data_IF_684947827401
#
_entry.id   IF_684947827401
#
_cell.length_a   1.000
_cell.length_b   1.000
_cell.length_c   1.000
_cell.angle_alpha   90.00
_cell.angle_beta   90.00
_cell.angle_gamma   90.00
#
_symmetry.space_group_name_H-M   'P 1'
#
loop_
_entity.id
_entity.type
_entity.pdbx_description
1 polymer ?
#
# COMPACT_ATOMS: atom_id res chain seq x y z
N UNK A 1 -8.80 18.42 3.04
CA UNK A 1 -8.62 17.38 1.64
C UNK A 1 -7.94 18.52 0.19
N UNK A 2 -6.55 17.90 0.25
CA UNK A 2 -6.31 18.87 -1.38
C UNK A 2 -6.99 17.59 -2.59
N UNK A 3 -7.11 18.17 -3.55
CA UNK A 3 -7.47 17.33 -4.61
C UNK A 3 -6.52 16.64 -4.88
N UNK A 4 -5.22 16.63 -5.01
CA UNK A 4 -4.11 15.64 -5.31
C UNK A 4 -3.84 14.87 -4.10
N UNK A 5 -4.51 15.28 -2.92
CA UNK A 5 -4.26 13.85 -2.18
C UNK A 5 -5.25 12.70 -2.81
N UNK A 6 -6.57 13.70 -2.22
CA UNK A 6 -8.06 12.67 -3.20
C UNK A 6 -7.58 11.73 -4.04
N UNK A 7 -6.90 12.75 -5.46
CA UNK A 7 -6.65 11.40 -6.69
C UNK A 7 -5.62 10.66 -6.55
N UNK A 8 -4.51 11.35 -5.81
CA UNK A 8 -3.06 10.12 -5.24
C UNK A 8 -3.44 8.84 -4.58
N UNK A 9 -4.28 9.28 -3.56
CA UNK A 9 -5.09 7.95 -2.55
C UNK A 9 -5.73 6.81 -2.96
N UNK A 10 -7.03 8.17 -4.02
CA UNK A 10 -7.72 6.76 -5.07
C UNK A 10 -6.87 6.61 -5.65
N UNK A 11 -5.73 6.56 -6.55
CA UNK A 11 -4.48 5.49 -7.16
C UNK A 11 -4.39 4.16 -6.52
N UNK A 12 -3.90 4.83 -5.24
CA UNK A 12 -3.26 3.52 -4.23
C UNK A 12 -4.46 2.69 -3.76
N UNK A 13 -5.75 3.00 -3.68
CA UNK A 13 -7.24 2.40 -3.34
C UNK A 13 -7.31 1.52 -4.66
N UNK A 14 -7.43 1.76 -6.45
CA UNK A 14 -7.15 1.76 -7.64
C UNK A 14 -5.85 0.14 -7.21
N UNK A 15 -4.69 0.95 -7.47
CA UNK A 15 -4.03 -0.84 -7.13
C UNK A 15 -4.55 -2.02 -6.33
N UNK A 16 -4.71 -1.70 -4.91
CA UNK A 16 -5.74 -2.53 -4.43
C UNK A 16 -7.16 -2.99 -5.10
N UNK A 17 -7.83 -2.43 -5.87
CA UNK A 17 -8.37 -3.38 -6.32
C UNK A 17 -8.30 -4.26 -7.85
N UNK A 18 -7.57 -3.99 -8.38
CA UNK A 18 -6.89 -5.11 -9.10
C UNK A 18 -6.66 -6.41 -9.04
N UNK A 19 -6.06 -6.79 -7.72
CA UNK A 19 -5.90 -7.87 -7.56
C UNK A 19 -7.60 -8.64 -7.08
N UNK A 20 -8.44 -7.88 -6.55
CA UNK A 20 -9.66 -8.42 -5.90
C UNK A 20 -10.35 -8.69 -7.24
N UNK A 21 -10.63 -7.86 -8.17
CA UNK A 21 -11.18 -7.88 -9.35
C UNK A 21 -10.32 -9.10 -10.26
N UNK A 22 -8.81 -9.22 -10.49
CA UNK A 22 -9.02 -10.90 -11.01
C UNK A 22 -8.95 -11.60 -10.18
N UNK A 23 -9.14 -11.87 -8.85
CA UNK A 23 -9.51 -12.92 -8.49
C UNK A 23 -10.35 -13.70 -8.85
N UNK A 24 -11.62 -12.19 -8.78
CA UNK A 24 -12.94 -12.55 -8.79
C UNK A 24 -13.63 -13.00 -10.77
N UNK A 25 -12.45 -12.75 -11.26
CA UNK A 25 -12.40 -12.77 -12.83
C UNK A 25 -12.25 -14.66 -12.79
N UNK A 26 -10.86 -14.84 -12.21
CA UNK A 26 -10.40 -16.44 -11.84
C UNK A 26 -11.32 -17.06 -11.70
N UNK A 27 -12.12 -16.60 -10.57
CA UNK A 27 -13.41 -17.66 -9.64
C UNK A 27 -14.43 -18.11 -10.38
N UNK A 28 -14.50 -16.83 -11.38
CA UNK A 28 -15.89 -16.88 -12.57
C UNK A 28 -15.03 -17.38 -13.75
N UNK A 29 -14.62 -18.16 -14.17
CA UNK A 29 -13.50 -18.35 -15.13
C UNK A 29 -13.24 -17.57 -16.22
N UNK A 30 -13.68 -16.11 -16.08
CA UNK A 30 -13.59 -15.12 -17.27
C UNK A 30 -12.40 -14.66 -17.24
N UNK A 31 -11.72 -14.46 -18.53
CA UNK A 31 -10.56 -14.09 -19.09
C UNK A 31 -9.94 -12.99 -18.40
N UNK A 32 -8.84 -12.60 -18.26
CA UNK A 32 -7.96 -12.24 -17.55
C UNK A 32 -7.21 -11.11 -18.70
N UNK A 33 -7.89 -10.35 -19.34
CA UNK A 33 -7.56 -9.08 -20.05
C UNK A 33 -7.26 -7.82 -19.82
N UNK A 34 -6.35 -6.85 -20.03
CA UNK A 34 -6.29 -5.61 -19.82
C UNK A 34 -7.60 -4.51 -20.25
N UNK A 35 -8.13 -5.05 -21.24
CA UNK A 35 -9.59 -3.98 -21.67
C UNK A 35 -10.53 -4.18 -20.50
N UNK A 36 -10.43 -5.50 -20.47
CA UNK A 36 -11.68 -5.69 -19.38
C UNK A 36 -11.70 -4.63 -17.54
N UNK A 37 -10.29 -5.03 -17.28
CA UNK A 37 -9.70 -3.97 -16.01
C UNK A 37 -10.26 -2.56 -16.42
N UNK A 38 -9.66 -1.81 -18.24
CA UNK A 38 -9.97 -0.29 -18.36
C UNK A 38 -11.41 -0.33 -18.37
N UNK A 39 -12.16 -1.02 -18.76
CA UNK A 39 -13.62 -1.02 -18.96
C UNK A 39 -14.39 -0.96 -17.47
N UNK A 40 -13.86 -1.67 -16.29
CA UNK A 40 -14.40 -1.57 -15.29
C UNK A 40 -13.91 -0.45 -14.43
N UNK A 41 -12.83 0.35 -14.81
CA UNK A 41 -12.46 0.94 -14.53
C UNK A 41 -13.13 2.50 -15.16
N UNK A 42 -13.35 2.53 -16.27
CA UNK A 42 -14.46 3.56 -16.77
C UNK A 42 -15.82 3.81 -16.35
N UNK A 43 -16.57 2.44 -15.34
CA UNK A 43 -17.81 2.59 -15.05
C UNK A 43 -17.84 4.32 -14.37
N UNK A 44 -17.10 4.32 -12.91
CA UNK A 44 -17.40 5.74 -12.73
C UNK A 44 -17.36 6.83 -13.02
N UNK A 45 -16.37 7.21 -13.64
CA UNK A 45 -16.06 8.42 -14.68
C UNK A 45 -17.35 8.43 -15.80
N UNK A 46 -17.70 7.06 -16.52
CA UNK A 46 -18.49 7.61 -17.23
C UNK A 46 -19.61 7.83 -16.61
N UNK A 47 -19.84 6.73 -15.31
CA UNK A 47 -21.56 7.45 -14.83
C UNK A 47 -21.44 8.66 -14.20
N UNK A 48 -20.45 9.59 -13.70
CA UNK A 48 -20.45 10.77 -13.24
C UNK A 48 -20.42 11.61 -14.51
N UNK A 49 -19.59 11.73 -15.57
CA UNK A 49 -19.89 12.30 -16.61
C UNK A 49 -21.28 12.48 -17.12
N UNK A 50 -21.98 11.28 -17.44
CA UNK A 50 -23.55 10.73 -17.94
C UNK A 50 -24.33 11.47 -16.23
N UNK A 51 -24.13 11.73 -15.65
CA UNK A 51 -24.79 12.70 -13.94
C UNK A 51 -24.28 14.02 -14.27
N UNK A 52 -23.54 14.54 -14.98
CA UNK A 52 -23.24 16.10 -14.74
C UNK A 52 -23.76 16.27 -16.28
N UNK A 53 -23.59 15.57 -17.16
CA UNK A 53 -24.49 15.97 -18.35
C UNK A 53 -26.18 16.24 -18.02
N UNK A 54 -26.50 15.77 -17.43
CA UNK A 54 -28.35 15.22 -16.81
C UNK A 54 -28.28 16.91 -16.25
N UNK A 55 -27.10 16.78 -15.00
CA UNK A 55 -27.52 17.86 -14.25
C UNK A 55 -27.46 19.36 -14.79
N UNK A 56 -26.77 19.46 -15.93
CA UNK A 56 -25.67 20.59 -16.06
C UNK A 56 -26.98 21.05 -17.55
N UNK A 57 -28.66 20.46 -17.63
CA UNK A 57 -29.42 21.03 -18.61
C UNK A 57 -29.03 20.79 -19.95
N UNK A 58 -27.76 20.41 -20.34
CA UNK A 58 -27.06 20.45 -21.76
C UNK A 58 -28.46 19.43 -22.59
N UNK A 59 -28.97 18.60 -22.22
CA UNK A 59 -30.18 17.65 -22.57
C UNK A 59 -31.43 18.58 -22.87
N UNK A 60 -31.80 19.31 -22.03
CA UNK A 60 -33.04 19.86 -21.30
C UNK A 60 -33.43 21.27 -22.56
N UNK A 61 -32.46 21.81 -22.99
CA UNK A 61 -32.39 23.02 -23.82
C UNK A 61 -33.48 22.72 -25.25
N UNK A 62 -32.80 21.56 -25.46
CA UNK A 62 -33.21 20.77 -26.71
C UNK A 62 -34.96 20.41 -27.25
N UNK A 63 -34.89 19.48 -25.61
CA UNK A 63 -36.12 19.20 -26.03
C UNK A 63 -37.92 19.76 -26.16
N UNK A 64 -37.47 21.52 -25.75
CA UNK A 64 -38.63 21.78 -25.36
C UNK A 64 -38.87 23.07 -26.53
N UNK A 65 -38.04 23.28 -27.53
CA UNK A 65 -38.29 24.03 -28.47
C UNK A 65 -38.68 23.30 -29.86
N UNK A 66 -39.14 22.35 -29.93
CA UNK A 66 -40.07 21.54 -31.38
C UNK A 66 -41.60 21.90 -31.14
N UNK A 67 -42.47 22.97 -31.48
CA UNK A 67 -43.70 23.31 -31.43
C UNK A 67 -43.25 24.78 -32.41
N UNK A 68 -43.14 23.94 -33.86
CA UNK A 68 -43.66 24.95 -35.20
C UNK A 68 -42.31 25.29 -35.69
N UNK A 69 -41.88 24.68 -37.22
CA UNK A 69 -41.43 24.78 -38.61
C UNK A 69 -40.21 24.12 -38.55
N UNK A 70 -40.61 22.86 -39.36
CA UNK A 70 -39.73 22.53 -40.21
C UNK A 70 -38.19 22.98 -40.76
N UNK A 71 -37.45 23.08 -40.64
CA UNK A 71 -35.83 23.08 -41.39
C UNK A 71 -34.89 22.46 -40.49
N UNK A 72 -34.31 21.79 -41.01
CA UNK A 72 -32.67 20.85 -40.72
C UNK A 72 -31.64 21.43 -39.66
N UNK A 73 -32.03 21.50 -38.22
CA UNK A 73 -31.36 22.17 -37.34
C UNK A 73 -30.42 20.52 -36.50
N UNK A 74 -29.43 20.61 -37.58
CA UNK A 74 -28.30 19.98 -37.07
C UNK A 74 -27.85 20.11 -35.37
N UNK A 75 -27.80 19.38 -34.45
CA UNK A 75 -27.49 19.82 -33.26
C UNK A 75 -26.55 19.52 -32.95
N UNK A 76 -25.92 20.33 -33.35
CA UNK A 76 -24.13 20.85 -33.22
C UNK A 76 -24.10 21.27 -31.47
N UNK A 77 -23.83 19.59 -31.44
CA UNK A 77 -22.59 20.08 -29.76
C UNK A 77 -21.84 21.00 -29.52
N UNK A 78 -22.26 21.78 -28.29
CA UNK A 78 -21.49 23.13 -28.71
C UNK A 78 -20.23 22.55 -27.33
N UNK A 79 -19.17 21.43 -27.83
CA UNK A 79 -17.97 20.92 -27.65
C UNK A 79 -17.09 22.26 -27.31
N UNK A 80 -17.06 23.54 -27.68
CA UNK A 80 -16.09 24.81 -27.06
C UNK A 80 -16.87 25.34 -25.63
N UNK A 81 -18.24 25.32 -25.55
CA UNK A 81 -18.99 25.68 -24.49
C UNK A 81 -18.45 24.81 -23.15
N UNK A 82 -18.37 23.58 -23.61
CA UNK A 82 -18.11 22.65 -22.29
C UNK A 82 -16.76 22.73 -22.05
N UNK A 83 -15.90 22.70 -23.09
CA UNK A 83 -14.14 22.42 -23.04
C UNK A 83 -14.04 24.36 -21.81
N UNK A 84 -14.84 25.45 -22.33
CA UNK A 84 -14.50 26.35 -21.59
C UNK A 84 -15.05 26.22 -20.12
N UNK A 85 -16.51 25.79 -20.00
CA UNK A 85 -16.78 25.24 -18.86
C UNK A 85 -16.24 24.38 -17.64
N UNK A 86 -15.81 23.45 -18.16
CA UNK A 86 -14.52 22.28 -17.65
C UNK A 86 -13.20 23.12 -17.51
N UNK A 87 -12.35 23.72 -18.83
CA UNK A 87 -11.08 24.33 -18.68
C UNK A 87 -10.93 26.14 -17.43
N UNK A 88 -12.08 26.37 -18.04
CA UNK A 88 -12.07 27.92 -18.27
C UNK A 88 -12.55 28.61 -16.89
N UNK A 89 -12.26 27.89 -15.63
CA UNK A 89 -12.05 28.11 -14.39
C UNK A 89 -10.66 27.95 -14.21
N UNK A 90 -9.59 27.33 -14.80
CA UNK A 90 -8.43 27.21 -14.68
C UNK A 90 -8.08 28.90 -14.46
N UNK A 91 -7.59 29.54 -13.75
CA UNK A 91 -6.94 30.82 -13.74
C UNK A 91 -5.45 30.50 -13.26
N UNK A 92 -4.59 30.54 -14.21
CA UNK A 92 -3.09 30.54 -14.20
C UNK A 92 -2.65 31.45 -13.43
N UNK A 93 -3.21 32.38 -13.09
CA UNK A 93 -2.17 33.27 -12.11
C UNK A 93 -2.58 33.39 -10.85
N UNK A 94 -3.64 32.23 -10.30
CA UNK A 94 -3.26 31.89 -8.63
C UNK A 94 -2.85 30.25 -8.59
N UNK A 95 -2.30 29.78 -9.85
CA UNK A 95 -1.81 28.74 -9.40
C UNK A 95 -0.02 29.17 -9.10
N UNK A 96 0.20 30.57 -9.18
CA UNK A 96 1.74 30.62 -8.75
C UNK A 96 2.01 31.42 -7.36
N UNK A 97 0.53 31.11 -6.79
CA UNK A 97 0.65 31.38 -5.28
C UNK A 97 0.99 30.42 -4.57
N UNK A 98 2.62 30.10 -4.32
CA UNK A 98 2.44 28.54 -3.38
C UNK A 98 2.33 28.58 -2.07
N UNK A 99 1.26 28.53 -1.56
CA UNK A 99 1.00 28.01 -0.35
C UNK A 99 2.02 27.67 0.16
N UNK A 100 2.70 27.71 1.56
CA UNK A 100 2.98 26.87 2.43
C UNK A 100 3.09 25.64 2.43
N UNK A 101 2.03 25.26 2.09
CA UNK A 101 1.24 23.98 1.95
C UNK A 101 1.39 23.02 0.93
N UNK A 102 1.51 23.98 -0.56
CA UNK A 102 2.20 23.31 -1.34
C UNK A 102 3.92 22.89 -1.49
N UNK A 103 4.82 23.52 -0.86
CA UNK A 103 5.79 23.32 -0.38
C UNK A 103 6.27 21.86 -0.11
N UNK A 104 5.48 21.15 1.03
CA UNK A 104 5.45 20.01 1.41
C UNK A 104 5.17 18.89 0.37
N UNK A 105 4.52 19.14 -0.26
CA UNK A 105 4.15 18.07 -1.65
C UNK A 105 4.81 18.04 -2.56
N UNK A 106 5.23 19.38 -3.14
CA UNK A 106 6.42 19.42 -3.39
C UNK A 106 7.70 18.77 -3.64
N UNK A 107 8.17 18.92 -2.23
CA UNK A 107 9.18 18.14 -1.86
C UNK A 107 8.97 16.53 -1.65
N UNK A 108 8.21 16.13 -1.32
CA UNK A 108 7.34 14.83 -1.35
C UNK A 108 7.27 14.05 -2.84
N UNK A 109 6.71 15.30 -3.95
CA UNK A 109 6.98 14.60 -5.28
C UNK A 109 8.69 14.84 -5.40
N UNK A 110 9.05 15.73 -5.24
CA UNK A 110 10.88 15.57 -5.59
C UNK A 110 11.54 14.30 -5.07
N UNK A 111 11.32 13.65 -4.37
CA UNK A 111 11.92 12.66 -3.51
C UNK A 111 11.38 11.33 -4.22
N UNK A 112 9.71 11.30 -4.37
CA UNK A 112 9.55 10.13 -5.65
C UNK A 112 10.25 10.09 -6.69
N UNK A 113 10.49 11.38 -7.10
CA UNK A 113 11.42 11.51 -9.04
C UNK A 113 12.56 10.97 -8.38
N UNK A 114 12.82 11.59 -7.46
CA UNK A 114 14.44 11.22 -6.92
C UNK A 114 14.63 9.82 -7.00
N UNK A 115 13.74 8.99 -6.01
CA UNK A 115 13.72 7.41 -5.79
C UNK A 115 13.35 7.20 -6.69
N UNK A 116 12.52 7.26 -7.90
CA UNK A 116 12.42 6.48 -8.64
C UNK A 116 13.24 6.10 -10.22
N UNK A 117 14.14 7.54 -10.06
CA UNK A 117 15.41 7.66 -10.65
C UNK A 117 16.31 6.30 -10.27
N UNK A 118 16.49 6.49 -9.24
CA UNK A 118 17.60 5.92 -8.50
C UNK A 118 17.11 4.21 -8.67
N UNK A 119 16.17 4.24 -8.48
CA UNK A 119 15.31 2.70 -8.28
C UNK A 119 15.05 1.82 -9.53
N UNK A 120 14.79 3.21 -10.58
CA UNK A 120 14.71 2.52 -12.18
C UNK A 120 15.98 2.44 -12.81
N UNK A 121 16.94 2.83 -12.68
CA UNK A 121 18.30 3.07 -12.88
C UNK A 121 19.04 1.69 -12.35
N UNK A 122 18.66 1.81 -11.29
CA UNK A 122 19.49 0.16 -10.53
C UNK A 122 18.50 -1.18 -10.74
N UNK A 123 17.58 -0.92 -11.61
CA UNK A 123 16.54 -2.03 -11.92
C UNK A 123 17.50 -2.71 -13.36
N UNK A 124 17.56 -1.64 -14.15
CA UNK A 124 18.21 -1.77 -15.65
C UNK A 124 19.56 -1.82 -15.40
N UNK A 125 20.17 -1.39 -14.81
CA UNK A 125 21.56 -1.91 -14.55
C UNK A 125 22.44 -3.70 -14.97
N UNK A 126 21.61 -4.31 -14.70
CA UNK A 126 21.57 -5.75 -15.13
C UNK A 126 20.82 -5.55 -16.22
N UNK A 127 21.46 -6.67 -17.72
CA UNK A 127 20.38 -6.38 -18.44
C UNK A 127 19.35 -7.93 -18.39
N UNK A 128 19.72 -8.67 -17.61
CA UNK A 128 18.89 -10.31 -16.74
C UNK A 128 17.97 -9.70 -15.92
N UNK A 129 16.98 -10.42 -15.13
CA UNK A 129 16.47 -10.65 -13.99
C UNK A 129 17.24 -11.40 -13.19
N UNK A 130 17.57 -10.43 -12.08
CA UNK A 130 18.29 -10.64 -11.26
C UNK A 130 18.48 -12.20 -10.04
N UNK A 131 17.06 -12.70 -10.24
CA UNK A 131 17.45 -13.72 -9.27
C UNK A 131 15.91 -14.88 -9.50
N UNK A 132 16.05 -16.38 -9.14
CA UNK A 132 14.79 -17.30 -9.41
C UNK A 132 13.44 -16.65 -8.99
N UNK A 133 13.06 -15.92 -8.36
CA UNK A 133 11.86 -15.31 -7.93
C UNK A 133 11.58 -14.93 -8.77
N UNK A 134 11.92 -13.77 -9.71
CA UNK A 134 11.52 -12.82 -10.41
C UNK A 134 11.84 -13.81 -12.00
N UNK A 135 12.32 -14.57 -12.07
CA UNK A 135 11.92 -15.61 -13.27
C UNK A 135 11.10 -16.46 -13.24
N UNK A 136 10.44 -16.79 -11.88
CA UNK A 136 9.29 -17.39 -11.14
C UNK A 136 7.87 -16.48 -11.66
N UNK A 137 8.33 -15.02 -11.44
CA UNK A 137 6.81 -14.26 -11.69
C UNK A 137 6.97 -14.06 -13.31
N UNK A 138 7.92 -14.28 -14.01
CA UNK A 138 8.13 -13.86 -15.36
C UNK A 138 7.16 -15.30 -15.65
N UNK A 139 7.46 -16.27 -15.59
CA UNK A 139 6.87 -17.58 -16.16
C UNK A 139 5.34 -17.78 -15.82
N UNK A 140 5.00 -16.94 -14.49
CA UNK A 140 3.35 -17.24 -14.16
C UNK A 140 2.66 -16.26 -15.13
N UNK A 141 3.35 -15.01 -15.20
CA UNK A 141 3.27 -13.94 -15.98
C UNK A 141 2.90 -14.75 -17.55
N UNK A 142 3.73 -15.11 -18.39
CA UNK A 142 3.39 -15.38 -19.79
C UNK A 142 2.57 -16.66 -19.76
N UNK A 143 2.37 -17.54 -18.76
CA UNK A 143 1.16 -18.32 -18.49
C UNK A 143 0.09 -17.62 -19.02
N UNK A 144 -0.39 -16.54 -17.76
CA UNK A 144 -1.02 -16.15 -17.51
C UNK A 144 -1.39 -14.98 -18.96
N UNK A 145 -0.75 -14.69 -19.84
CA UNK A 145 -0.92 -14.00 -20.50
C UNK A 145 -1.36 -14.86 -21.97
N UNK A 146 -1.05 -16.35 -22.09
CA UNK A 146 -1.45 -17.06 -22.87
C UNK A 146 -2.23 -17.83 -22.71
N UNK A 147 -3.02 -18.39 -21.41
CA UNK A 147 -3.82 -19.15 -21.27
C UNK A 147 -5.03 -18.14 -20.68
N UNK A 148 -4.91 -17.06 -20.45
CA UNK A 148 -5.88 -15.51 -20.10
C UNK A 148 -6.37 -15.68 -18.55
N UNK A 149 -5.62 -16.79 -17.65
CA UNK A 149 -6.31 -17.06 -16.46
C UNK A 149 -4.86 -17.36 -15.77
N UNK A 150 -5.09 -17.44 -14.19
CA UNK A 150 -4.41 -18.08 -13.23
C UNK A 150 -3.82 -19.16 -13.05
N UNK A 151 -5.27 -19.93 -13.58
CA UNK A 151 -5.37 -21.26 -12.69
C UNK A 151 -4.12 -22.05 -13.91
N UNK A 152 -3.11 -22.77 -13.30
CA UNK A 152 -2.30 -23.85 -13.70
C UNK A 152 -2.88 -25.12 -13.42
N UNK A 153 -2.31 -26.13 -14.40
CA UNK A 153 -2.91 -27.34 -14.29
C UNK A 153 -1.83 -28.57 -13.60
N UNK A 154 -2.48 -28.89 -12.38
CA UNK A 154 -1.85 -29.23 -11.18
C UNK A 154 -0.31 -29.82 -11.22
N UNK A 155 -0.24 -30.61 -12.76
CA UNK A 155 0.78 -31.65 -12.97
C UNK A 155 1.55 -30.04 -14.05
N UNK A 156 1.40 -29.62 -14.21
CA UNK A 156 2.59 -28.28 -14.98
C UNK A 156 2.31 -27.09 -14.14
N UNK A 157 3.18 -27.57 -12.85
CA UNK A 157 3.79 -26.35 -11.90
C UNK A 157 5.28 -26.09 -12.69
N UNK A 158 4.76 -24.87 -13.80
CA UNK A 158 6.18 -24.12 -14.80
C UNK A 158 7.05 -23.36 -13.32
N UNK A 159 6.41 -23.04 -12.52
CA UNK A 159 7.13 -22.26 -11.21
C UNK A 159 6.44 -22.06 -10.26
N UNK A 160 7.52 -21.79 -9.16
CA UNK A 160 7.15 -22.00 -8.04
C UNK A 160 6.20 -20.41 -7.09
N UNK A 161 5.59 -19.89 -8.19
CA UNK A 161 4.37 -18.52 -7.88
C UNK A 161 3.48 -19.10 -9.29
N UNK A 162 3.22 -20.76 -9.60
CA UNK A 162 2.04 -21.22 -9.35
C UNK A 162 1.25 -20.95 -8.97
N UNK A 163 -0.31 -21.51 -8.92
CA UNK A 163 -1.18 -21.95 -8.04
C UNK A 163 -0.60 -22.93 -7.06
N UNK A 164 -0.78 -23.01 -5.96
CA UNK A 164 -1.87 -22.19 -4.99
C UNK A 164 -0.92 -20.76 -4.53
N UNK A 165 0.20 -20.26 -5.14
CA UNK A 165 1.00 -18.75 -4.65
C UNK A 165 -0.44 -18.12 -5.16
N UNK A 166 -0.76 -16.36 -4.59
CA UNK A 166 -1.51 -15.78 -4.26
C UNK A 166 -1.05 -14.56 -5.74
N UNK A 167 -2.05 -14.87 -6.73
CA UNK A 167 -1.82 -14.41 -8.23
C UNK A 167 -1.93 -12.83 -7.99
N UNK A 168 -1.79 -11.96 -6.98
CA UNK A 168 -2.43 -10.73 -6.91
C UNK A 168 -1.00 -9.68 -7.70
N UNK A 169 -0.02 -10.08 -7.33
CA UNK A 169 1.02 -9.34 -8.11
C UNK A 169 1.01 -9.78 -9.74
N UNK A 170 1.41 -10.67 -9.89
CA UNK A 170 1.08 -11.76 -11.42
C UNK A 170 -0.01 -10.73 -11.89
N UNK A 171 -1.56 -10.91 -11.77
CA UNK A 171 -2.74 -10.47 -12.16
C UNK A 171 -1.78 -8.49 -12.61
N UNK A 172 -1.72 -8.05 -11.71
CA UNK A 172 -1.18 -6.36 -12.13
C UNK A 172 0.26 -6.59 -13.32
N UNK A 173 0.97 -7.00 -13.22
CA UNK A 173 2.16 -7.35 -14.13
C UNK A 173 1.48 -8.15 -15.43
N UNK A 174 0.80 -8.73 -15.40
CA UNK A 174 0.10 -9.30 -16.90
C UNK A 174 -0.47 -8.38 -17.65
N UNK A 175 -1.09 -7.46 -16.75
CA UNK A 175 -2.07 -6.55 -17.47
C UNK A 175 -0.92 -5.69 -18.14
N UNK A 176 0.58 -5.14 -17.43
CA UNK A 176 0.94 -4.32 -17.88
C UNK A 176 1.95 -4.86 -19.05
N UNK A 177 2.24 -6.31 -19.01
CA UNK A 177 2.60 -7.12 -19.76
C UNK A 177 1.83 -7.10 -21.15
N UNK A 178 0.46 -7.15 -21.29
CA UNK A 178 -0.44 -7.29 -22.52
C UNK A 178 -0.33 -5.52 -22.80
N UNK A 179 -0.25 -4.59 -22.44
CA UNK A 179 -0.09 -3.38 -22.72
C UNK A 179 1.39 -3.04 -23.60
N UNK A 180 2.34 -3.77 -22.64
CA UNK A 180 3.82 -3.15 -23.17
C UNK A 180 4.39 -3.86 -24.04
N UNK A 181 4.07 -5.56 -24.21
CA UNK A 181 4.35 -6.69 -25.03
C UNK A 181 5.64 -6.93 -24.09
N UNK A 182 6.66 -6.62 -22.80
CA UNK A 182 7.71 -6.42 -22.68
C UNK A 182 7.48 -7.15 -21.10
N UNK A 183 8.06 -8.51 -21.13
CA UNK A 183 7.36 -8.96 -19.45
C UNK A 183 9.14 -7.96 -18.95
N UNK A 184 10.22 -7.39 -19.64
CA UNK A 184 11.44 -6.53 -18.66
C UNK A 184 10.51 -4.95 -17.79
N UNK A 185 9.85 -4.82 -19.02
CA UNK A 185 9.22 -3.63 -19.09
C UNK A 185 7.93 -3.62 -17.82
N UNK A 186 7.39 -4.56 -17.72
CA UNK A 186 6.43 -4.60 -17.02
C UNK A 186 7.04 -5.13 -15.33
N UNK A 187 8.20 -6.18 -15.37
CA UNK A 187 8.87 -5.88 -14.03
C UNK A 187 9.50 -5.15 -13.61
N UNK A 188 10.78 -4.29 -14.52
CA UNK A 188 11.65 -3.45 -13.99
C UNK A 188 11.52 -2.07 -13.84
N UNK A 189 10.77 -1.93 -14.71
CA UNK A 189 10.57 -0.58 -14.93
C UNK A 189 8.72 -0.16 -13.96
N UNK A 190 7.95 -0.94 -13.64
CA UNK A 190 6.51 -1.16 -12.90
C UNK A 190 7.03 -1.50 -11.59
N UNK A 191 7.81 -2.42 -11.41
CA UNK A 191 8.08 -2.96 -9.73
C UNK A 191 9.50 -1.37 -9.33
N UNK A 192 9.96 -0.73 -9.78
CA UNK A 192 10.93 0.51 -9.53
C UNK A 192 9.51 1.68 -9.21
N UNK A 193 8.67 1.49 -10.03
CA UNK A 193 7.67 2.71 -10.29
C UNK A 193 7.04 2.00 -8.71
N UNK A 194 6.26 0.90 -8.63
CA UNK A 194 5.74 1.02 -7.45
C UNK A 194 6.55 0.91 -5.83
N UNK A 195 8.02 0.35 -5.60
CA UNK A 195 8.62 1.24 -4.62
C UNK A 195 8.36 2.66 -4.60
N UNK A 196 8.72 3.36 -5.56
CA UNK A 196 8.96 4.98 -5.48
C UNK A 196 7.36 4.95 -4.91
N UNK A 197 6.05 4.94 -5.74
CA UNK A 197 5.16 5.33 -5.02
C UNK A 197 4.49 5.29 -3.76
N UNK A 198 5.15 4.11 -3.05
CA UNK A 198 4.85 3.84 -1.78
C UNK A 198 5.39 5.32 -1.06
N UNK A 199 6.43 5.42 -1.17
CA UNK A 199 6.55 7.71 -0.95
C UNK A 199 5.70 8.14 -0.50
N UNK A 200 5.14 8.49 -1.76
CA UNK A 200 3.64 8.87 -2.06
C UNK A 200 2.54 8.61 -1.15
N UNK A 201 2.29 7.27 -0.92
CA UNK A 201 1.30 7.00 -0.15
C UNK A 201 1.50 7.28 1.26
N UNK A 202 3.05 6.96 1.74
CA UNK A 202 3.40 7.08 3.18
C UNK A 202 3.24 8.19 3.51
N UNK A 203 3.59 9.32 2.66
CA UNK A 203 3.42 10.52 3.23
C UNK A 203 2.16 11.12 3.84
N UNK A 204 1.06 10.74 3.24
CA UNK A 204 -0.19 10.68 3.30
C UNK A 204 -0.48 10.30 4.56
N UNK A 205 -0.02 8.89 4.25
CA UNK A 205 -0.36 7.99 5.65
C UNK A 205 0.07 9.21 7.05
N UNK A 206 1.22 8.79 7.17
CA UNK A 206 1.88 9.73 7.96
C UNK A 206 1.30 11.31 8.68
N UNK A 207 1.01 12.09 7.45
CA UNK A 207 0.27 13.18 7.59
C UNK A 207 -0.90 13.31 7.84
N UNK A 208 -1.70 12.00 7.73
CA UNK A 208 -3.38 11.51 8.33
C UNK A 208 -3.23 11.14 9.79
N UNK A 209 -1.81 10.25 10.20
CA UNK A 209 -1.33 9.63 11.48
C UNK A 209 -0.91 10.68 12.82
N UNK A 210 0.07 11.12 12.07
CA UNK A 210 0.19 12.49 13.46
C UNK A 210 -0.37 13.79 13.15
N UNK A 211 -1.06 14.01 11.94
CA UNK A 211 -1.54 15.33 12.05
C UNK A 211 -0.75 16.56 11.41
N UNK A 212 0.71 16.43 11.24
CA UNK A 212 1.33 17.30 11.02
C UNK A 212 1.79 16.92 10.16
N UNK A 213 2.29 18.24 8.69
CA UNK A 213 3.14 17.97 7.58
C UNK A 213 4.44 17.85 7.61
N UNK A 214 4.85 18.04 8.36
CA UNK A 214 6.71 18.20 8.61
C UNK A 214 7.25 17.25 8.96
N UNK A 215 6.71 16.29 10.34
CA UNK A 215 6.40 15.29 10.77
C UNK A 215 6.34 14.42 9.75
N UNK A 216 5.37 14.23 8.68
CA UNK A 216 5.08 13.39 7.74
C UNK A 216 5.72 13.45 6.78
N UNK A 217 6.55 14.70 6.20
CA UNK A 217 7.83 14.71 5.05
C UNK A 217 8.96 14.42 5.79
N UNK A 218 9.76 14.39 7.00
CA UNK A 218 10.22 14.01 7.24
C UNK A 218 10.62 12.86 7.75
N UNK A 219 9.02 12.04 8.40
CA UNK A 219 8.94 10.68 7.87
C UNK A 219 9.37 9.83 6.45
N UNK A 220 8.97 10.61 5.90
CA UNK A 220 8.63 10.19 4.17
C UNK A 220 10.56 10.26 3.77
N UNK A 221 11.03 11.12 3.97
CA UNK A 221 12.19 11.39 4.08
C UNK A 221 13.49 9.80 4.87
N UNK A 222 13.30 9.91 5.92
CA UNK A 222 13.60 8.59 6.65
C UNK A 222 13.44 7.29 5.50
N UNK A 223 11.66 6.87 5.06
CA UNK A 223 12.10 5.98 4.68
C UNK A 223 12.54 6.17 3.72
N UNK A 224 12.73 6.82 2.77
CA UNK A 224 13.54 7.21 1.69
C UNK A 224 14.81 6.68 1.43
N UNK A 225 15.73 6.89 2.64
CA UNK A 225 17.29 6.53 3.15
C UNK A 225 17.42 4.94 3.79
N UNK A 226 16.00 4.28 4.24
CA UNK A 226 15.80 3.06 5.31
C UNK A 226 16.60 1.87 3.96
N UNK A 227 18.51 1.45 3.92
CA UNK A 227 18.72 0.21 3.25
C UNK A 227 17.80 -0.98 2.71
N UNK A 228 16.92 -0.93 3.41
CA UNK A 228 15.89 -2.70 3.12
C UNK A 228 14.92 -1.81 2.41
N UNK A 229 14.33 -0.83 2.64
CA UNK A 229 13.44 0.21 1.43
C UNK A 229 14.16 0.33 0.34
N UNK A 230 15.25 0.33 0.16
CA UNK A 230 15.54 0.73 -1.48
C UNK A 230 16.20 -0.67 -1.93
N UNK A 231 15.48 -1.83 -1.90
CA UNK A 231 15.27 -3.12 -2.34
C UNK A 231 15.13 -2.98 -3.76
N UNK A 232 15.56 -2.77 -4.64
CA UNK A 232 14.97 -3.34 -6.06
C UNK A 232 14.93 -4.74 -6.64
N UNK A 233 14.49 -5.35 -5.78
CA UNK A 233 14.37 -6.85 -6.01
C UNK A 233 12.53 -7.36 -6.49
N UNK A 234 12.37 -8.04 -7.27
CA UNK A 234 11.38 -7.81 -8.10
C UNK A 234 10.59 -9.12 -7.70
N UNK A 235 9.65 -9.45 -7.19
CA UNK A 235 8.68 -10.11 -5.93
C UNK A 235 7.48 -8.94 -5.62
N UNK A 236 6.24 -10.35 -5.37
CA UNK A 236 5.14 -9.61 -5.05
C UNK A 236 4.93 -8.94 -3.84
N UNK A 237 6.33 -8.89 -3.12
CA UNK A 237 6.03 -8.01 -1.54
C UNK A 237 5.64 -6.75 -1.61
N UNK A 238 6.44 -6.45 -3.14
CA UNK A 238 6.71 -4.72 -3.50
C UNK A 238 5.29 -4.19 -3.28
N UNK A 239 4.01 -4.86 -4.32
CA UNK A 239 3.11 -4.77 -4.27
C UNK A 239 2.02 -4.36 -2.92
N UNK A 240 2.49 -5.38 -2.03
CA UNK A 240 1.98 -5.67 -0.66
C UNK A 240 2.79 -4.93 0.23
N UNK A 241 3.84 -4.56 -0.07
CA UNK A 241 3.96 -2.95 1.12
C UNK A 241 3.97 -1.72 0.59
N UNK A 242 3.92 -1.93 -0.46
CA UNK A 242 2.97 -0.58 -1.04
C UNK A 242 1.45 -0.23 -0.61
N UNK A 243 0.94 -1.30 -0.52
CA UNK A 243 -0.48 -1.55 -0.50
C UNK A 243 -0.87 -0.99 1.22
N UNK A 244 -0.01 -1.06 1.95
CA UNK A 244 0.09 -0.79 3.62
C UNK A 244 -0.53 0.41 4.21
N UNK A 245 0.18 1.52 2.88
CA UNK A 245 0.05 2.55 3.17
C UNK A 245 -1.19 2.92 3.13
N UNK A 246 -2.05 2.97 1.64
CA UNK A 246 -3.06 3.18 1.21
C UNK A 246 -4.08 2.83 2.42
N UNK A 247 -3.94 1.29 2.92
CA UNK A 247 -4.73 0.44 3.82
C UNK A 247 -4.91 1.10 5.57
N UNK A 248 -4.00 1.78 5.91
CA UNK A 248 -3.86 2.59 7.06
C UNK A 248 -3.87 3.39 6.68
N UNK A 249 -4.02 4.11 5.66
CA UNK A 249 -4.54 5.92 5.27
C UNK A 249 -6.22 5.81 5.49
N UNK A 250 -6.55 4.53 4.86
CA UNK A 250 -8.36 4.23 4.88
C UNK A 250 -8.71 4.11 6.51
N UNK A 251 -8.07 3.27 6.63
CA UNK A 251 -8.14 2.46 8.28
C UNK A 251 -8.55 4.27 9.31
N UNK A 252 -7.43 4.92 9.43
CA UNK A 252 -7.34 5.95 10.01
C UNK A 252 -8.80 6.96 9.61
N UNK A 253 -9.15 7.19 8.28
CA UNK A 253 -9.86 7.62 7.89
C UNK A 253 -10.97 7.27 7.94
N UNK A 254 -11.63 6.32 7.84
CA UNK A 254 -12.63 5.21 8.44
C UNK A 254 -13.08 5.93 9.93
N UNK A 255 -12.51 6.03 10.90
CA UNK A 255 -12.93 7.12 12.01
C UNK A 255 -14.15 8.53 11.99
N UNK A 256 -13.34 8.91 10.88
CA UNK A 256 -14.11 10.23 10.71
C UNK A 256 -15.41 10.08 9.94
N UNK A 257 -15.19 9.26 8.59
CA UNK A 257 -16.01 9.15 7.65
C UNK A 257 -16.10 7.02 7.60
N UNK A 258 -17.70 6.43 7.95
CA UNK A 258 -17.57 5.11 7.69
C UNK A 258 -17.48 4.62 6.82
N UNK A 259 -17.74 5.63 5.30
CA UNK A 259 -17.33 5.08 3.81
C UNK A 259 -15.66 4.79 3.57
N UNK A 260 -14.76 5.14 4.08
CA UNK A 260 -13.16 4.76 4.21
C UNK A 260 -13.21 2.92 4.92
N UNK A 261 -14.53 2.15 5.40
CA UNK A 261 -13.78 0.93 5.87
C UNK A 261 -14.16 0.22 4.41
N UNK A 262 -15.17 0.70 3.64
CA UNK A 262 -14.97 -0.51 2.21
C UNK A 262 -13.60 -0.53 1.72
N UNK A 263 -12.88 0.85 1.40
CA UNK A 263 -11.50 0.72 0.78
C UNK A 263 -10.47 -0.19 1.44
N UNK A 264 -10.54 0.13 2.84
CA UNK A 264 -9.66 -0.44 3.61
C UNK A 264 -9.47 -1.98 3.71
N UNK A 265 -11.32 -2.80 3.60
CA UNK A 265 -11.34 -4.12 3.78
C UNK A 265 -10.71 -4.48 2.35
N UNK A 266 -10.84 -3.84 0.81
CA UNK A 266 -10.38 -4.12 -0.14
C UNK A 266 -8.97 -4.36 -0.49
N UNK A 267 -8.68 -3.04 0.28
CA UNK A 267 -6.51 -3.26 0.38
C UNK A 267 -6.26 -4.47 1.48
N UNK A 268 -6.62 -4.70 2.22
CA UNK A 268 -6.14 -5.56 3.30
C UNK A 268 -6.64 -6.96 2.42
N UNK A 269 -7.61 -7.40 2.00
CA UNK A 269 -7.98 -8.75 1.22
C UNK A 269 -6.74 -8.42 0.06
N UNK A 270 -6.72 -7.42 -0.94
CA UNK A 270 -5.37 -7.33 -1.61
C UNK A 270 -4.03 -7.85 -1.20
N UNK A 271 -3.63 -7.16 -0.09
CA UNK A 271 -2.44 -7.86 0.05
C UNK A 271 -2.49 -9.15 0.64
N UNK A 272 -3.30 -9.83 1.20
CA UNK A 272 -3.80 -11.05 1.41
C UNK A 272 -3.62 -11.88 -0.19
N UNK A 273 -4.05 -11.62 -1.12
CA UNK A 273 -4.12 -11.98 -2.08
C UNK A 273 -2.83 -11.57 -3.28
N UNK A 274 -1.97 -11.08 -2.77
CA UNK A 274 -0.59 -10.77 -3.21
C UNK A 274 0.49 -11.37 -2.68
N UNK A 275 0.66 -11.35 -1.13
CA UNK A 275 1.62 -11.85 -0.76
C UNK A 275 1.28 -12.25 0.67
N UNK A 276 0.75 -13.44 1.01
CA UNK A 276 0.43 -14.17 2.45
C UNK A 276 1.07 -13.89 3.49
N UNK A 277 2.80 -13.75 3.21
CA UNK A 277 3.82 -14.36 4.11
C UNK A 277 4.01 -12.31 4.43
N UNK A 278 4.14 -11.34 3.71
CA UNK A 278 3.76 -9.83 4.02
C UNK A 278 2.60 -9.45 4.43
N UNK A 279 1.03 -10.01 4.34
CA UNK A 279 0.03 -9.81 5.05
C UNK A 279 0.08 -10.23 6.17
N UNK A 280 0.92 -11.31 6.84
CA UNK A 280 1.13 -11.56 8.14
C UNK A 280 1.80 -10.74 8.70
N UNK A 281 2.86 -10.04 8.50
CA UNK A 281 3.53 -8.70 8.88
C UNK A 281 2.37 -7.55 9.34
N UNK A 282 1.18 -7.72 7.89
CA UNK A 282 0.62 -6.27 8.79
C UNK A 282 -0.03 -6.70 9.85
N UNK A 283 -0.59 -7.86 10.25
CA UNK A 283 -1.49 -7.92 11.25
C UNK A 283 -0.76 -7.59 12.75
N UNK A 284 0.51 -7.57 13.22
CA UNK A 284 1.17 -6.68 13.98
C UNK A 284 0.83 -5.53 14.51
N UNK A 285 1.58 -4.83 12.86
CA UNK A 285 0.55 -3.13 12.91
C UNK A 285 -0.65 -2.85 12.78
N UNK A 286 -1.12 -3.75 12.91
CA UNK A 286 -2.97 -3.02 12.90
C UNK A 286 -2.55 -3.55 14.09
N UNK A 287 -2.72 -4.60 15.33
CA UNK A 287 -2.66 -4.61 16.96
C UNK A 287 -1.85 -3.84 17.66
N UNK A 288 -0.94 -3.04 17.28
CA UNK A 288 -0.05 -2.08 17.39
C UNK A 288 -0.43 -0.32 17.35
N UNK A 289 -1.80 -0.84 15.92
CA UNK A 289 -2.10 0.66 15.97
C UNK A 289 -3.63 0.50 16.80
N UNK A 290 -3.89 -0.44 16.77
CA UNK A 290 -5.37 -0.36 17.52
C UNK A 290 -4.72 -0.46 19.03
N UNK A 291 -4.13 -1.02 19.84
CA UNK A 291 -3.46 -0.92 21.23
C UNK A 291 -3.27 0.74 21.38
N UNK A 292 -2.46 1.13 20.41
CA UNK A 292 -1.79 2.44 20.71
C UNK A 292 -3.16 3.18 20.95
N UNK A 293 -4.19 3.05 19.56
CA UNK A 293 -5.32 3.89 19.96
C UNK A 293 -5.94 3.70 21.61
N UNK A 294 -6.11 2.32 21.49
CA UNK A 294 -7.11 1.84 22.94
C UNK A 294 -6.29 2.97 23.92
N UNK A 295 -5.14 3.15 24.40
CA UNK A 295 -4.33 3.59 25.22
C UNK A 295 -4.40 5.15 25.70
N UNK A 296 -4.49 5.49 24.19
CA UNK A 296 -4.57 7.13 24.19
C UNK A 296 -5.94 7.33 24.07
N UNK A 297 -6.98 6.76 23.12
CA UNK A 297 -8.33 8.04 23.41
C UNK A 297 -9.23 6.76 24.77
N UNK A 298 -8.47 5.37 24.86
CA UNK A 298 -9.56 4.86 26.02
C UNK A 298 -10.73 4.21 25.54
N UNK A 299 -10.60 4.71 24.13
CA UNK A 299 -12.43 4.03 23.20
C UNK A 299 -11.68 2.62 22.45
N UNK A 300 -12.59 1.72 22.52
CA UNK A 300 -12.11 0.64 21.24
C UNK A 300 -12.35 1.46 20.05
N UNK A 301 -11.62 1.06 19.60
CA UNK A 301 -11.66 1.38 17.58
C UNK A 301 -11.74 0.15 17.19
N UNK A 302 -13.58 -0.41 16.63
CA UNK A 302 -13.58 -1.47 15.96
C UNK A 302 -13.37 -1.45 14.31
N UNK A 303 -13.52 -0.16 13.83
CA UNK A 303 -13.08 -0.17 12.24
C UNK A 303 -11.84 -0.61 11.89
N UNK A 304 -10.69 -1.16 12.58
CA UNK A 304 -9.35 -1.60 12.39
C UNK A 304 -10.15 -2.78 12.45
N UNK A 305 -10.54 -3.75 13.49
CA UNK A 305 -10.87 -5.15 13.34
C UNK A 305 -11.71 -5.55 12.07
N UNK A 306 -12.61 -4.76 11.55
CA UNK A 306 -13.57 -4.55 10.73
C UNK A 306 -12.99 -4.49 9.69
N UNK A 307 -12.12 -3.68 9.11
CA UNK A 307 -11.02 -3.63 7.97
C UNK A 307 -10.24 -5.04 7.99
N UNK A 308 -9.51 -5.47 9.30
CA UNK A 308 -8.99 -6.32 9.63
C UNK A 308 -9.55 -7.75 8.70
N UNK A 309 -10.74 -7.82 9.84
CA UNK A 309 -11.62 -9.49 9.75
C UNK A 309 -12.37 -9.15 7.96
N UNK A 310 -12.94 -8.15 7.74
CA UNK A 310 -13.69 -8.20 6.28
C UNK A 310 -12.52 -8.43 5.71
N UNK A 311 -11.01 -7.98 5.19
CA UNK A 311 -10.22 -8.05 4.36
C UNK A 311 -10.08 -10.20 4.72
N UNK A 312 -10.20 -10.68 5.85
CA UNK A 312 -9.93 -12.26 5.83
C UNK A 312 -10.82 -12.30 4.54
N UNK A 313 -11.99 -12.07 5.52
CA UNK A 313 -13.59 -12.48 4.51
C UNK A 313 -13.07 -12.46 3.14
N UNK A 314 -12.95 -11.34 2.80
CA UNK A 314 -12.74 -10.74 1.21
C UNK A 314 -11.66 -11.17 0.53
N UNK A 315 -10.80 -12.40 0.75
CA UNK A 315 -9.63 -12.47 0.30
C UNK A 315 -10.57 -14.01 0.23
N UNK A 316 -11.23 -14.76 0.38
CA UNK A 316 -11.53 -15.96 0.41
C UNK A 316 -12.16 -16.09 -1.10
N UNK A 317 -12.54 -14.73 -2.10
CA UNK A 317 -12.78 -15.08 -3.36
C UNK A 317 -11.52 -15.90 -3.91
N UNK A 318 -10.20 -15.74 -3.63
CA UNK A 318 -9.23 -16.28 -3.92
C UNK A 318 -8.75 -17.73 -3.13
N UNK A 319 -8.81 -17.66 -1.83
CA UNK A 319 -8.21 -18.60 -0.81
C UNK A 319 -9.36 -19.61 -0.49
N UNK A 320 -10.56 -19.36 -0.84
CA UNK A 320 -11.41 -20.68 -0.31
C UNK A 320 -11.43 -21.40 -1.86
N UNK A 321 -11.38 -20.92 -2.73
CA UNK A 321 -11.05 -21.97 -3.85
C UNK A 321 -9.81 -22.74 -3.83
N UNK A 322 -8.49 -22.19 -3.13
CA UNK A 322 -7.72 -22.97 -2.81
C UNK A 322 -7.76 -23.77 -1.89
N UNK A 323 -8.39 -23.67 -0.82
CA UNK A 323 -8.96 -24.69 0.28
C UNK A 323 -9.49 -25.87 -0.05
N UNK A 324 -10.64 -25.66 -1.15
CA UNK A 324 -11.44 -26.41 -1.54
C UNK A 324 -10.42 -27.75 -2.27
N UNK A 325 -9.43 -27.36 -2.84
CA UNK A 325 -8.43 -28.30 -4.43
C UNK A 325 -7.54 -28.39 -3.11
N UNK A 326 -7.04 -27.92 -2.45
CA UNK A 326 -6.03 -28.34 -2.33
C UNK A 326 -5.50 -28.80 -0.26
N UNK A 327 -6.81 -28.57 -0.11
CA UNK A 327 -6.97 -28.53 1.40
C UNK A 327 -6.17 -27.63 2.08
N UNK A 328 -6.90 -27.34 3.40
CA UNK A 328 -6.27 -25.77 4.20
C UNK A 328 -4.53 -26.80 4.39
N UNK A 329 -4.24 -27.89 4.83
CA UNK A 329 -2.69 -28.43 5.26
C UNK A 329 -2.39 -28.20 4.13
N UNK A 330 -2.58 -29.01 2.37
CA UNK A 330 -2.04 -29.00 1.74
C UNK A 330 -1.65 -27.23 1.11
N UNK A 331 -2.36 -26.20 1.06
CA UNK A 331 -2.10 -25.05 1.29
C UNK A 331 -0.68 -24.66 1.73
N UNK A 332 -0.93 -24.68 3.03
CA UNK A 332 0.33 -24.19 4.04
C UNK A 332 1.21 -25.35 4.34
N UNK A 333 1.48 -26.33 2.98
CA UNK A 333 2.60 -26.98 2.93
C UNK A 333 3.12 -26.24 1.59
N UNK A 334 2.76 -26.09 0.76
CA UNK A 334 3.26 -25.78 -0.84
C UNK A 334 3.23 -24.22 -0.41
N UNK A 335 3.00 -23.29 0.78
CA UNK A 335 3.49 -21.87 1.05
C UNK A 335 4.92 -22.13 1.71
N UNK A 336 5.25 -23.20 2.00
CA UNK A 336 6.37 -23.50 3.04
C UNK A 336 6.09 -23.11 4.64
N UNK A 337 4.91 -22.87 4.62
CA UNK A 337 4.59 -22.68 6.42
C UNK A 337 4.13 -23.96 7.20
N UNK A 338 4.46 -24.93 6.78
CA UNK A 338 3.92 -26.10 7.51
C UNK A 338 4.86 -27.08 7.08
N UNK A 339 6.26 -28.04 7.34
CA UNK A 339 6.83 -29.33 6.89
C UNK A 339 5.89 -30.48 6.47
N UNK A 340 6.34 -31.34 5.95
CA UNK A 340 5.43 -32.79 5.92
C UNK A 340 6.17 -33.17 6.68
N UNK A 341 5.73 -34.35 7.01
CA UNK A 341 6.18 -35.18 8.75
C UNK A 341 7.68 -35.94 7.57
N UNK A 342 8.66 -35.89 8.20
CA UNK A 342 9.91 -36.40 8.20
C UNK A 342 10.91 -35.57 7.46
N UNK A 343 10.70 -33.95 7.54
CA UNK A 343 11.59 -32.82 7.39
C UNK A 343 12.04 -32.25 8.55
N UNK A 344 12.91 -32.00 8.74
CA UNK A 344 13.20 -31.01 10.09
C UNK A 344 12.62 -29.67 10.53
N UNK A 345 12.46 -29.75 11.78
CA UNK A 345 11.39 -29.30 12.60
C UNK A 345 10.57 -28.02 11.69
N UNK A 346 9.65 -27.51 11.16
CA UNK A 346 9.51 -26.39 10.71
C UNK A 346 8.31 -25.93 11.76
N UNK A 347 8.98 -25.75 12.86
CA UNK A 347 7.73 -24.91 13.52
C UNK A 347 7.43 -23.37 13.80
N UNK A 348 6.92 -22.66 14.26
CA UNK A 348 6.38 -21.13 14.33
C UNK A 348 7.55 -20.40 14.10
N UNK A 349 8.93 -20.75 14.65
CA UNK A 349 10.33 -20.24 14.84
C UNK A 349 10.47 -20.04 12.91
N UNK A 350 10.10 -20.44 11.92
CA UNK A 350 10.56 -20.42 10.75
C UNK A 350 9.47 -19.08 10.10
N UNK A 351 8.41 -19.24 10.50
CA UNK A 351 7.57 -17.91 10.22
C UNK A 351 7.73 -16.46 11.34
N UNK A 352 8.68 -16.69 12.38
CA UNK A 352 9.34 -15.71 12.78
C UNK A 352 10.88 -15.45 12.05
N UNK A 353 11.27 -16.59 11.77
CA UNK A 353 12.90 -16.85 10.51
C UNK A 353 12.10 -16.57 9.74
N UNK A 354 12.81 -14.64 9.42
CA UNK A 354 12.76 -14.68 7.97
C UNK A 354 13.96 -15.02 7.50
N UNK A 355 14.19 -16.60 6.85
CA UNK A 355 15.18 -16.87 6.36
C UNK A 355 14.89 -16.54 4.50
N UNK A 356 16.00 -14.87 4.73
CA UNK A 356 16.18 -15.00 3.07
C UNK A 356 17.07 -15.98 2.08
N UNK A 357 16.85 -16.19 1.22
CA UNK A 357 17.50 -17.18 0.35
C UNK A 357 18.88 -17.39 0.84
N UNK A 358 19.19 -18.47 1.12
CA UNK A 358 20.42 -18.82 1.50
C UNK A 358 20.50 -18.73 3.31
N UNK A 359 21.15 -19.65 3.70
CA UNK A 359 21.21 -20.04 5.36
C UNK A 359 22.05 -18.70 6.31
N UNK A 360 21.86 -17.49 5.96
CA UNK A 360 22.08 -16.46 6.73
C UNK A 360 21.69 -16.24 8.25
N UNK A 361 22.90 -16.64 8.72
CA UNK A 361 22.30 -16.60 10.47
C UNK A 361 22.46 -14.79 10.61
N UNK A 362 21.42 -14.31 11.00
CA UNK A 362 21.81 -12.58 10.97
C UNK A 362 22.10 -12.09 12.29
N UNK A 363 23.13 -11.47 12.81
CA UNK A 363 24.08 -10.93 13.58
C UNK A 363 23.24 -9.58 13.77
N UNK A 364 23.07 -9.23 15.41
CA UNK A 364 22.64 -7.68 15.67
C UNK A 364 23.80 -6.47 15.14
N UNK A 365 24.72 -6.83 14.61
CA UNK A 365 25.01 -5.87 13.93
C UNK A 365 24.76 -5.59 12.17
N UNK A 366 24.20 -6.57 11.66
CA UNK A 366 23.73 -6.40 10.61
C UNK A 366 22.39 -5.81 10.54
N UNK A 367 21.86 -5.45 11.07
CA UNK A 367 20.72 -4.33 11.63
C UNK A 367 21.03 -3.11 11.65
N UNK A 368 21.93 -3.13 12.42
CA UNK A 368 22.82 -1.36 12.34
C UNK A 368 23.54 -1.45 10.94
N UNK A 369 24.66 -2.13 11.06
CA UNK A 369 25.67 -1.55 10.16
C UNK A 369 25.37 -2.55 8.75
N UNK A 370 25.13 -1.71 7.62
CA UNK A 370 24.79 -2.13 5.99
C UNK A 370 26.09 -3.14 5.31
N UNK A 371 25.87 -4.11 5.26
CA UNK A 371 26.90 -4.37 4.51
C UNK A 371 27.09 -4.78 3.25
N UNK A 372 27.62 -3.97 2.43
CA UNK A 372 27.59 -3.78 1.06
C UNK A 372 27.50 -4.96 0.53
N UNK A 373 27.98 -5.87 0.40
CA UNK A 373 27.58 -7.39 -0.65
C UNK A 373 26.33 -7.73 -0.52
N UNK A 374 25.28 -7.33 0.53
CA UNK A 374 24.06 -7.29 0.56
C UNK A 374 23.13 -6.19 -0.46
N UNK A 375 23.60 -5.36 -0.47
CA UNK A 375 22.67 -3.75 -0.84
C UNK A 375 22.89 -4.11 -2.16
N UNK A 376 22.75 -5.02 -3.47
CA UNK A 376 22.36 -5.02 -4.78
C UNK A 376 21.12 -5.71 -4.53
N UNK A 377 20.72 -7.07 -4.03
CA UNK A 377 19.64 -7.84 -4.35
C UNK A 377 18.51 -7.61 -3.06
N UNK A 378 19.50 -7.66 -1.34
CA UNK A 378 18.33 -7.89 -0.69
C UNK A 378 19.17 -7.20 1.07
N UNK A 379 19.18 -5.99 0.77
CA UNK A 379 19.98 -4.74 1.25
C UNK A 379 18.95 -5.25 3.20
N UNK A 380 20.07 -5.51 4.29
CA UNK A 380 19.15 -6.05 5.35
C UNK A 380 19.43 -4.63 6.03
N UNK A 381 18.76 -4.53 7.02
CA UNK A 381 19.03 -3.62 8.02
C UNK A 381 18.32 -2.35 8.02
N UNK A 382 18.25 -1.09 9.04
CA UNK A 382 17.62 0.00 9.07
C UNK A 382 18.78 0.84 9.02
N UNK A 383 20.13 0.78 8.70
CA UNK A 383 21.65 1.42 8.68
C UNK A 383 21.68 2.24 9.92
N UNK A 384 22.81 2.87 10.06
CA UNK A 384 23.42 3.21 11.56
C UNK A 384 22.46 4.43 11.90
N UNK A 385 22.18 5.53 11.20
CA UNK A 385 21.65 6.77 11.10
C UNK A 385 20.53 6.52 12.01
N UNK A 386 19.38 5.53 11.13
CA UNK A 386 18.22 5.21 11.68
C UNK A 386 18.00 4.20 12.66
N UNK A 387 19.33 3.77 13.34
CA UNK A 387 19.26 3.31 14.79
C UNK A 387 19.60 3.60 15.57
N UNK A 388 20.07 5.05 15.59
CA UNK A 388 20.62 6.51 16.23
C UNK A 388 19.10 6.89 16.45
N UNK A 389 18.55 7.53 15.43
CA UNK A 389 17.19 7.98 15.59
C UNK A 389 16.02 7.48 16.23
N UNK A 390 15.69 5.82 16.42
CA UNK A 390 14.84 4.69 16.78
C UNK A 390 15.40 4.49 18.36
N UNK A 391 17.15 4.64 18.65
CA UNK A 391 17.37 5.28 20.49
C UNK A 391 16.95 6.12 20.69
N UNK A 392 17.38 7.45 19.84
CA UNK A 392 16.23 8.56 20.31
C UNK A 392 15.37 8.57 21.08
N UNK A 393 14.63 8.08 19.67
CA UNK A 393 12.79 7.78 20.24
C UNK A 393 12.94 6.88 21.13
N UNK A 394 13.32 5.73 21.36
CA UNK A 394 13.39 4.73 22.15
C UNK A 394 13.65 5.08 23.77
N UNK A 395 14.65 6.07 23.91
CA UNK A 395 14.60 6.67 25.13
C UNK A 395 13.57 8.19 25.43
N UNK A 396 13.61 8.54 24.26
CA UNK A 396 12.39 10.06 24.55
C UNK A 396 11.16 9.10 24.80
N UNK A 397 11.06 8.19 24.45
CA UNK A 397 9.95 7.64 24.68
C UNK A 397 9.68 6.89 26.34
N UNK A 398 10.64 6.63 27.16
CA UNK A 398 11.05 6.26 28.49
C UNK A 398 10.89 7.12 29.05
N UNK A 399 11.57 8.75 28.53
CA UNK A 399 11.75 9.06 29.76
C UNK A 399 9.80 10.44 29.36
N UNK A 400 9.39 10.42 28.75
CA UNK A 400 8.27 10.84 28.59
C UNK A 400 6.86 10.02 29.35
N UNK A 401 7.20 8.39 29.48
CA UNK A 401 6.37 7.38 30.38
C UNK A 401 7.04 7.65 31.50
N UNK A 402 8.10 7.73 32.36
CA UNK A 402 8.62 7.57 33.39
C UNK A 402 8.23 9.46 33.72
N UNK A 403 8.87 10.23 33.15
CA UNK A 403 8.49 12.09 33.76
C UNK A 403 7.23 11.84 34.54
N UNK A 404 6.21 11.83 34.11
CA UNK A 404 4.81 11.88 35.10
C UNK A 404 5.00 11.32 35.90
N UNK A 405 5.30 10.09 36.42
CA UNK A 405 5.49 9.19 37.79
C UNK A 405 7.02 9.67 38.43
N UNK A 406 7.63 10.52 38.11
CA UNK A 406 9.02 10.50 39.12
C UNK A 406 8.37 12.38 39.35
N UNK A 407 8.31 12.93 38.51
CA UNK A 407 7.56 14.43 38.57
C UNK A 407 6.39 14.38 40.28
N UNK A 408 5.80 13.68 40.15
CA UNK A 408 4.70 13.20 40.78
C UNK A 408 4.93 12.75 42.37
N UNK A 409 5.85 11.38 42.36
CA UNK A 409 7.05 11.61 43.64
C UNK A 409 8.00 12.24 43.71
N UNK A 410 8.73 12.86 43.60
CA UNK A 410 9.45 14.21 43.71
C UNK A 410 8.53 15.18 44.60
N UNK A 411 7.35 15.88 43.74
CA UNK A 411 6.80 16.70 44.39
C UNK A 411 5.87 16.43 45.94
N UNK A 412 5.71 14.99 45.62
CA UNK A 412 5.09 14.37 47.29
C UNK A 412 6.09 14.21 48.41
N UNK A 413 7.07 14.37 48.17
CA UNK A 413 8.13 14.32 49.01
C UNK A 413 8.26 15.49 49.03
N UNK A 414 8.94 17.19 48.03
CA UNK A 414 9.11 17.85 48.47
C UNK A 414 7.93 18.64 49.43
N UNK A 415 6.74 18.25 49.00
CA UNK A 415 5.48 18.57 49.98
C UNK A 415 5.80 18.19 51.63
N UNK A 416 6.40 16.93 51.57
CA UNK A 416 6.14 16.22 53.11
C UNK A 416 7.74 17.08 54.09
N UNK A 417 8.58 17.09 53.00
CA UNK A 417 9.85 17.95 54.04
C UNK A 417 9.42 19.45 54.24
N UNK A 418 8.46 19.91 53.54
CA UNK A 418 8.23 21.40 53.67
C UNK A 418 7.08 21.56 54.72
N UNK A 419 6.26 20.70 55.27
CA UNK A 419 5.70 20.64 56.17
C UNK A 419 5.94 19.83 57.37
N UNK A 420 7.37 19.26 57.76
CA UNK A 420 8.54 19.14 58.37
C UNK A 420 8.98 20.10 59.07
N UNK A 421 9.67 20.48 58.13
CA UNK A 421 10.53 22.35 58.76
C UNK A 421 9.67 23.42 59.33
N UNK A 422 7.79 22.96 58.65
CA UNK A 422 7.22 23.87 59.25
C UNK A 422 6.53 23.38 60.52
N UNK A 423 6.56 21.96 61.42
CA UNK A 423 6.51 21.85 62.71
C UNK A 423 7.61 21.52 63.68
N UNK A 424 8.83 22.11 63.09
CA UNK A 424 10.33 21.91 63.93
C UNK A 424 10.29 23.96 64.60
N UNK A 425 9.53 24.68 63.39
CA UNK A 425 9.77 26.15 64.08
C UNK A 425 8.45 26.41 64.79
N UNK A 426 7.94 25.53 64.99
CA UNK A 426 6.16 26.22 66.10
C UNK A 426 6.30 25.23 67.16
N UNK A 427 7.51 24.98 67.57
CA UNK A 427 8.05 24.33 68.98
C UNK A 427 9.16 25.20 69.93
#
# INVERSE_FOLDING_TARGET
DSFLEANLMNFGIGLGVIPILGALLGLLHLQIVWWLFLLLALIMPIYDLFNYILKSGLIKSNFVKSNGDSNDVVNEINLKGIFNKIFGKIKFGELLKIKKSTIYVLLMLIMFICLFFVMNKGAFLNPWLENGDSWGHVGHIKYMELHKTYYTPGETQLTNYGIPYPPGYDILMTILFQISQSSYWALKFFNALLVSLATIFFYFFAKEFTNDKKIALFATLILTIIPSFLSHFIWSKTLAILLYFPALYCILRSEQNKKWLIPSIIIVASILITAPVTAFYLAPFLGILWLGKLIATKKLNLNIIYAALGGLVLSLLFWGDMFIRYTFKGVLIILNIVKVKGGTDATLTKLLHVHGTGATKYKFMDFIWVNTYNMINNPKGIGLVLSILVLFAVISFIYLFIYPFVSKYIQKYSKKDSKEDFKEDVK
#
